data_IF_822170832795
#
_entry.id   IF_822170832795
#
_cell.length_a   1.000
_cell.length_b   1.000
_cell.length_c   1.000
_cell.angle_alpha   90.00
_cell.angle_beta   90.00
_cell.angle_gamma   90.00
#
_symmetry.space_group_name_H-M   'P 1'
#
loop_
_entity.id
_entity.type
_entity.pdbx_description
1 polymer ?
#
# COMPACT_ATOMS: atom_id res chain seq x y z
N UNK A 1 27.04 2.42 -7.73
CA UNK A 1 25.32 2.79 -7.41
C UNK A 1 26.16 4.24 -7.37
N UNK A 2 25.36 5.52 -8.67
CA UNK A 2 25.60 6.89 -8.27
C UNK A 2 24.76 7.25 -7.15
N UNK A 3 25.80 8.15 -6.53
CA UNK A 3 24.83 9.12 -5.40
C UNK A 3 23.35 9.95 -5.59
N UNK A 4 22.98 9.32 -6.79
CA UNK A 4 21.96 10.28 -7.20
C UNK A 4 20.69 9.12 -6.97
N UNK A 5 20.96 8.00 -7.11
CA UNK A 5 20.08 6.74 -6.63
C UNK A 5 19.90 6.83 -4.94
N UNK A 6 20.44 7.63 -4.47
CA UNK A 6 20.31 8.08 -2.72
C UNK A 6 19.86 9.19 -2.35
N UNK A 7 19.53 9.75 -3.18
CA UNK A 7 18.65 11.55 -3.19
C UNK A 7 17.96 11.36 -2.15
N UNK A 8 17.39 11.88 -1.39
CA UNK A 8 16.34 11.57 -0.48
C UNK A 8 14.84 11.58 -1.19
N UNK A 9 13.96 11.29 -0.91
CA UNK A 9 12.79 11.44 -1.58
C UNK A 9 12.03 13.05 -1.60
N UNK A 10 12.62 14.05 -1.06
CA UNK A 10 11.55 15.16 -0.76
C UNK A 10 11.62 15.72 -2.34
N UNK A 11 11.98 15.88 -3.68
CA UNK A 11 11.94 16.28 -4.13
C UNK A 11 11.68 15.60 -5.73
N UNK A 12 11.57 14.25 -5.64
CA UNK A 12 11.28 13.12 -6.57
C UNK A 12 10.66 13.14 -7.68
N UNK A 13 8.77 13.70 -7.54
CA UNK A 13 8.25 13.93 -8.71
C UNK A 13 8.71 14.82 -9.41
N UNK A 14 9.07 15.62 -9.36
CA UNK A 14 9.39 16.84 -10.39
C UNK A 14 11.38 16.26 -11.09
N UNK A 15 11.71 15.65 -10.02
CA UNK A 15 13.53 15.59 -10.82
C UNK A 15 13.81 14.63 -11.46
N UNK A 16 12.65 13.33 -10.74
CA UNK A 16 12.69 11.84 -11.85
C UNK A 16 12.28 11.51 -13.02
N UNK A 17 11.12 12.82 -13.52
CA UNK A 17 10.59 12.75 -14.78
C UNK A 17 11.81 13.75 -15.61
N UNK A 18 12.30 14.52 -15.52
CA UNK A 18 13.48 14.71 -16.06
C UNK A 18 14.85 14.41 -16.54
N UNK A 19 15.13 13.97 -15.37
CA UNK A 19 16.48 12.90 -15.53
C UNK A 19 16.11 11.19 -15.58
N UNK A 20 15.21 10.84 -15.70
CA UNK A 20 14.77 9.41 -15.62
C UNK A 20 15.65 8.79 -16.88
N UNK A 21 16.62 9.41 -17.87
CA UNK A 21 17.66 8.45 -18.77
C UNK A 21 18.83 8.43 -17.51
N UNK A 22 19.10 9.23 -16.99
CA UNK A 22 20.19 9.44 -15.78
C UNK A 22 20.07 8.08 -14.74
N UNK A 23 18.95 8.36 -14.60
CA UNK A 23 18.98 7.06 -13.07
C UNK A 23 18.35 6.29 -13.55
N UNK A 24 18.11 5.88 -14.47
CA UNK A 24 17.43 4.33 -15.10
C UNK A 24 18.58 3.35 -16.10
N UNK A 25 19.69 4.04 -16.83
CA UNK A 25 20.77 3.25 -17.10
C UNK A 25 21.73 4.03 -16.98
N UNK A 26 23.42 3.18 -17.19
CA UNK A 26 24.24 3.42 -16.88
C UNK A 26 25.62 2.60 -17.31
N UNK A 27 27.08 2.70 -16.83
CA UNK A 27 27.97 1.50 -17.70
C UNK A 27 28.95 1.86 -16.04
N UNK A 28 29.23 1.14 -15.89
CA UNK A 28 30.09 0.71 -14.81
C UNK A 28 31.37 -0.32 -14.91
N UNK A 29 32.51 0.26 -15.57
CA UNK A 29 33.68 -0.93 -15.93
C UNK A 29 33.10 -1.02 -17.39
N UNK A 30 33.23 -2.38 -17.15
CA UNK A 30 32.53 -2.83 -18.48
C UNK A 30 30.97 -3.98 -18.94
N UNK A 31 30.30 -3.26 -17.44
CA UNK A 31 28.91 -3.77 -17.31
C UNK A 31 28.21 -2.71 -17.61
N UNK A 32 26.64 -2.91 -18.15
CA UNK A 32 26.19 -1.78 -18.16
C UNK A 32 24.69 -2.51 -17.23
N UNK A 33 23.91 -1.56 -16.52
CA UNK A 33 22.50 -1.75 -16.03
C UNK A 33 21.75 -0.76 -16.21
N UNK A 34 20.42 -1.47 -16.04
CA UNK A 34 19.27 -1.08 -16.79
C UNK A 34 18.36 -1.15 -16.19
N UNK A 35 17.56 -0.40 -15.11
CA UNK A 35 16.47 0.10 -14.58
C UNK A 35 15.38 -0.17 -14.77
N UNK A 36 14.27 -1.01 -14.69
CA UNK A 36 13.24 -0.77 -15.01
C UNK A 36 12.30 -1.19 -14.37
N UNK A 37 10.79 -1.07 -14.12
CA UNK A 37 10.00 -1.62 -13.57
C UNK A 37 9.03 -2.33 -14.69
N UNK A 38 7.87 -2.99 -14.09
CA UNK A 38 6.81 -4.30 -14.74
C UNK A 38 5.12 -3.07 -14.05
N UNK A 39 4.50 -3.23 -14.45
CA UNK A 39 3.13 -2.60 -14.48
C UNK A 39 2.02 -2.85 -15.67
N UNK A 40 0.90 -3.73 -15.13
CA UNK A 40 -0.07 -3.81 -16.10
C UNK A 40 0.53 -4.27 -17.46
N UNK A 41 1.78 -5.73 -17.17
CA UNK A 41 2.04 -6.22 -18.49
C UNK A 41 2.81 -5.34 -19.56
N UNK A 42 3.62 -4.30 -18.69
CA UNK A 42 4.15 -3.48 -19.71
C UNK A 42 5.81 -3.01 -18.39
N UNK A 43 6.49 -3.56 -19.32
CA UNK A 43 7.87 -2.70 -18.72
C UNK A 43 8.07 -1.17 -18.88
N UNK A 44 8.18 -0.69 -18.27
CA UNK A 44 8.61 0.96 -17.97
C UNK A 44 9.81 1.41 -17.64
N UNK A 45 10.50 2.32 -18.19
CA UNK A 45 12.34 2.58 -17.86
C UNK A 45 12.31 3.46 -16.62
N UNK A 46 12.89 2.90 -15.53
CA UNK A 46 13.24 4.00 -13.85
C UNK A 46 12.67 2.74 -13.21
N UNK A 47 12.88 3.65 -12.09
CA UNK A 47 12.20 2.54 -10.60
C UNK A 47 10.96 3.73 -10.49
N UNK A 48 10.43 2.26 -9.73
CA UNK A 48 9.25 2.65 -9.70
C UNK A 48 8.79 3.47 -8.36
N UNK A 49 7.85 4.04 -8.01
CA UNK A 49 7.27 4.84 -6.95
C UNK A 49 6.76 3.97 -5.48
N UNK A 50 7.11 3.64 -4.64
CA UNK A 50 7.10 3.03 -3.79
C UNK A 50 5.72 3.67 -3.08
N UNK A 51 5.62 5.22 -3.18
CA UNK A 51 4.25 6.05 -3.07
C UNK A 51 3.19 5.39 -3.72
N UNK A 52 3.26 4.72 -4.79
CA UNK A 52 1.97 4.60 -5.70
C UNK A 52 1.33 3.02 -4.75
N UNK A 53 2.07 2.36 -3.95
CA UNK A 53 1.78 1.28 -3.17
C UNK A 53 1.03 2.00 -1.98
N UNK A 54 0.26 0.80 -1.29
CA UNK A 54 -0.08 0.97 -0.21
C UNK A 54 0.42 0.85 0.73
N UNK A 55 0.66 1.62 2.09
CA UNK A 55 1.44 1.39 3.37
C UNK A 55 0.37 0.87 4.31
N UNK A 56 0.72 -0.76 4.69
CA UNK A 56 0.48 -1.22 5.83
C UNK A 56 0.30 -1.17 6.43
N UNK A 57 1.23 -0.32 7.05
CA UNK A 57 1.56 0.18 8.99
C UNK A 57 1.13 1.42 8.95
N UNK A 58 0.22 2.44 7.57
CA UNK A 58 -0.36 3.29 7.96
C UNK A 58 -1.71 3.68 8.70
N UNK A 59 -2.03 4.47 9.29
CA UNK A 59 -3.31 4.50 10.05
C UNK A 59 -4.44 4.51 9.88
N UNK A 60 -4.50 4.38 8.04
CA UNK A 60 -5.54 3.87 7.48
C UNK A 60 -5.74 2.71 7.31
N UNK A 61 -4.43 1.41 7.18
CA UNK A 61 -4.21 0.46 6.87
C UNK A 61 -5.27 -0.51 7.60
N UNK A 62 -6.15 -0.21 8.59
CA UNK A 62 -7.33 -1.31 9.21
C UNK A 62 -8.38 -1.06 7.52
N UNK A 63 -8.40 0.13 7.29
CA UNK A 63 -9.64 0.74 6.51
C UNK A 63 -9.10 -0.17 5.06
N UNK A 64 -8.17 -0.48 4.40
CA UNK A 64 -7.65 -0.89 2.66
C UNK A 64 -7.95 -2.22 3.41
N UNK A 65 -7.11 -3.14 4.30
CA UNK A 65 -7.59 -4.63 4.85
C UNK A 65 -9.08 -4.69 4.77
N UNK A 66 -10.19 -4.32 5.41
CA UNK A 66 -11.38 -3.90 5.30
C UNK A 66 -11.95 -4.22 3.77
N UNK A 67 -11.50 -3.30 2.92
CA UNK A 67 -12.18 -3.07 1.69
C UNK A 67 -11.58 -4.79 1.21
N UNK A 68 -10.61 -5.38 1.14
CA UNK A 68 -10.00 -6.97 1.02
C UNK A 68 -10.41 -8.01 1.85
N UNK A 69 -11.41 -7.55 2.93
CA UNK A 69 -11.75 -8.34 4.01
C UNK A 69 -12.79 -9.40 2.71
N UNK A 70 -13.77 -8.80 1.79
CA UNK A 70 -14.66 -9.69 1.21
C UNK A 70 -13.81 -10.51 0.34
N UNK A 71 -12.39 -10.41 0.21
CA UNK A 71 -11.71 -12.22 -0.48
C UNK A 71 -10.56 -12.28 0.43
N UNK A 72 -10.53 -12.06 1.43
CA UNK A 72 -10.19 -13.01 2.43
C UNK A 72 -10.21 -14.05 3.09
N UNK A 73 -9.33 -15.03 2.89
CA UNK A 73 -10.08 -15.98 3.74
C UNK A 73 -9.90 -16.14 5.54
N UNK A 74 -11.48 -16.72 5.71
CA UNK A 74 -12.02 -16.11 7.22
C UNK A 74 -10.61 -16.27 7.80
N UNK A 75 -10.96 -15.12 8.76
CA UNK A 75 -9.72 -14.88 10.11
C UNK A 75 -8.09 -14.53 9.96
N UNK A 76 -7.96 -14.11 8.66
CA UNK A 76 -6.81 -13.47 8.07
C UNK A 76 -6.32 -12.22 8.42
N UNK A 77 -7.82 -11.79 8.29
CA UNK A 77 -7.70 -10.24 8.59
C UNK A 77 -7.22 -10.20 10.36
N UNK A 78 -8.39 -10.19 11.00
CA UNK A 78 -7.73 -10.53 12.16
C UNK A 78 -6.31 -11.05 12.61
N UNK A 79 -5.87 -11.88 11.76
CA UNK A 79 -5.02 -12.71 12.27
C UNK A 79 -3.34 -11.72 12.14
N UNK A 80 -3.67 -10.68 10.16
CA UNK A 80 -3.11 -9.60 10.51
C UNK A 80 -3.01 -8.48 11.79
N UNK A 81 -4.18 -7.83 12.31
CA UNK A 81 -3.62 -7.37 12.89
C UNK A 81 -3.19 -7.78 14.22
N UNK A 82 -3.47 -8.71 14.47
CA UNK A 82 -3.35 -9.48 15.98
C UNK A 82 -1.48 -9.00 15.87
N UNK A 83 -0.92 -9.27 14.54
CA UNK A 83 0.56 -9.60 14.08
C UNK A 83 0.94 -8.20 14.51
N UNK A 84 0.21 -7.33 14.05
CA UNK A 84 0.81 -5.87 14.01
C UNK A 84 0.26 -4.66 15.25
N UNK A 85 -0.23 -5.41 16.41
CA UNK A 85 -0.28 -4.97 17.12
C UNK A 85 0.70 -5.18 18.31
N UNK A 86 0.20 -4.70 19.78
CA UNK A 86 1.43 -4.50 20.72
C UNK A 86 1.21 -5.43 21.97
N UNK A 87 0.20 -6.00 21.85
CA UNK A 87 -0.66 -6.89 23.24
C UNK A 87 -0.61 -8.61 22.58
N UNK A 88 -0.71 -9.20 23.15
CA UNK A 88 -1.31 -10.72 23.11
C UNK A 88 -2.54 -11.19 22.97
N UNK A 89 -3.42 -9.97 22.62
CA UNK A 89 -5.55 -10.42 23.02
C UNK A 89 -5.79 -10.61 21.98
N UNK A 90 -5.63 -12.11 21.75
CA UNK A 90 -6.52 -12.69 20.62
C UNK A 90 -7.53 -12.05 19.79
N UNK A 91 -8.12 -11.37 18.93
CA UNK A 91 -8.96 -11.25 18.19
C UNK A 91 -9.91 -12.36 18.54
N UNK A 92 -11.26 -12.08 17.45
CA UNK A 92 -12.62 -13.34 17.79
C UNK A 92 -12.01 -13.61 16.55
N UNK A 93 -11.22 -14.13 15.82
CA UNK A 93 -10.71 -15.34 15.04
C UNK A 93 -8.89 -15.32 14.69
N UNK A 94 -8.43 -14.37 15.49
CA UNK A 94 -6.89 -14.30 15.05
C UNK A 94 -6.09 -14.90 16.12
N UNK A 95 -5.08 -14.54 16.03
CA UNK A 95 -3.85 -15.58 17.04
C UNK A 95 -2.75 -14.93 16.95
N UNK A 96 -2.40 -15.40 18.26
CA UNK A 96 -1.18 -14.39 19.11
C UNK A 96 -0.80 -15.67 19.11
N UNK A 97 0.59 -15.14 20.34
CA UNK A 97 2.33 -15.63 20.47
C UNK A 97 1.80 -16.85 20.77
N UNK A 98 0.58 -17.71 21.37
CA UNK A 98 0.66 -18.79 22.14
C UNK A 98 0.51 -19.99 20.80
N UNK A 99 -0.31 -19.18 19.62
CA UNK A 99 -0.30 -20.33 18.10
C UNK A 99 0.96 -20.53 17.71
N UNK A 100 1.72 -19.07 17.40
CA UNK A 100 3.03 -19.33 16.50
C UNK A 100 4.32 -20.28 17.74
N UNK A 101 3.90 -20.02 18.99
CA UNK A 101 4.64 -21.00 19.60
C UNK A 101 4.32 -22.31 19.76
N UNK A 102 3.50 -22.83 19.22
CA UNK A 102 2.74 -23.89 19.49
C UNK A 102 2.82 -25.18 17.96
N UNK A 103 3.60 -24.05 16.56
CA UNK A 103 3.79 -24.85 15.25
C UNK A 103 4.92 -25.71 15.48
N UNK A 104 5.14 -26.63 14.88
CA UNK A 104 5.87 -27.58 14.49
C UNK A 104 7.79 -26.89 14.31
N UNK A 105 7.58 -25.93 13.72
CA UNK A 105 8.53 -24.77 13.77
C UNK A 105 8.25 -23.24 14.88
N UNK A 106 8.56 -23.52 15.99
CA UNK A 106 7.96 -22.08 16.69
C UNK A 106 8.55 -21.10 16.36
N UNK A 107 7.86 -19.68 16.47
CA UNK A 107 8.72 -18.44 16.06
C UNK A 107 7.98 -17.50 16.85
N UNK A 108 8.02 -16.22 16.85
CA UNK A 108 7.59 -15.57 17.86
C UNK A 108 6.66 -14.12 17.11
N UNK A 109 5.79 -13.68 17.23
CA UNK A 109 5.09 -12.61 16.28
C UNK A 109 5.66 -11.66 16.53
N UNK A 110 5.79 -10.69 15.29
CA UNK A 110 6.61 -9.49 15.49
C UNK A 110 5.83 -8.27 16.92
N UNK A 111 4.41 -8.42 17.34
CA UNK A 111 3.97 -7.45 17.87
C UNK A 111 4.65 -5.92 17.16
N UNK A 112 3.86 -5.53 16.22
CA UNK A 112 4.49 -4.28 16.00
C UNK A 112 4.32 -4.54 14.37
N UNK A 113 4.70 -2.96 13.92
CA UNK A 113 4.78 -2.83 12.17
C UNK A 113 5.53 -3.70 11.88
N UNK A 114 4.87 -4.21 10.68
CA UNK A 114 5.72 -5.18 9.62
C UNK A 114 6.78 -4.65 9.41
N UNK A 115 7.89 -5.49 8.72
CA UNK A 115 8.90 -4.71 8.09
C UNK A 115 9.32 -4.85 6.59
N UNK A 116 8.79 -6.44 6.33
CA UNK A 116 8.60 -6.43 4.88
C UNK A 116 7.08 -6.98 4.37
N UNK A 117 7.22 -6.91 2.80
CA UNK A 117 5.89 -7.56 2.79
C UNK A 117 6.03 -9.55 2.77
N UNK A 118 7.43 -9.50 2.09
CA UNK A 118 7.63 -10.76 2.41
C UNK A 118 7.39 -11.82 4.00
N UNK A 119 7.15 -10.68 5.08
CA UNK A 119 7.26 -11.17 6.44
C UNK A 119 5.89 -11.50 7.04
N UNK A 120 4.88 -11.09 6.01
CA UNK A 120 3.50 -11.30 6.03
C UNK A 120 3.02 -12.94 5.41
N UNK A 121 4.11 -13.78 5.19
CA UNK A 121 4.16 -15.06 4.74
C UNK A 121 4.39 -15.83 6.25
N UNK A 122 4.75 -15.29 7.22
CA UNK A 122 4.68 -15.89 8.44
C UNK A 122 2.94 -15.66 9.55
N UNK A 123 2.42 -14.79 8.61
CA UNK A 123 0.83 -14.81 9.57
C UNK A 123 -0.03 -15.84 9.44
N UNK A 124 -0.69 -15.84 9.94
CA UNK A 124 -1.20 -17.51 10.18
C UNK A 124 -2.61 -17.05 9.08
N UNK A 125 -2.88 -18.02 8.51
CA UNK A 125 -3.98 -18.14 6.99
C UNK A 125 -3.47 -17.30 5.91
N UNK A 126 -1.97 -16.28 5.76
CA UNK A 126 -1.72 -15.81 4.76
C UNK A 126 -0.54 -16.95 3.76
N UNK A 127 -1.36 -17.30 2.42
CA UNK A 127 -0.41 -17.65 2.25
C UNK A 127 0.76 -17.68 0.79
N UNK A 128 2.00 -18.02 0.49
CA UNK A 128 2.72 -17.42 0.03
C UNK A 128 2.49 -16.64 -0.98
N UNK A 129 1.26 -16.96 -2.24
CA UNK A 129 0.60 -16.48 -3.75
C UNK A 129 -0.39 -16.14 -3.33
N UNK A 130 -0.57 -15.71 -1.96
CA UNK A 130 -1.44 -14.41 -1.47
C UNK A 130 -0.37 -12.82 -2.00
N UNK A 131 0.62 -13.05 -1.57
CA UNK A 131 1.69 -11.99 -1.48
C UNK A 131 2.45 -11.44 -2.55
N UNK A 132 2.80 -13.00 -3.39
CA UNK A 132 3.66 -12.94 -4.41
C UNK A 132 2.41 -13.08 -6.09
N UNK A 133 1.60 -13.87 -5.68
CA UNK A 133 0.74 -14.46 -6.57
C UNK A 133 1.97 -14.80 -7.61
N UNK A 134 1.80 -14.87 -8.91
CA UNK A 134 2.79 -15.26 -9.66
C UNK A 134 4.13 -14.96 -10.12
N UNK A 135 4.02 -14.01 -9.37
CA UNK A 135 5.92 -13.04 -9.01
C UNK A 135 6.47 -13.62 -7.85
N UNK A 136 7.00 -14.85 -8.16
CA UNK A 136 7.49 -15.57 -7.05
C UNK A 136 9.03 -15.48 -6.51
N UNK A 137 9.61 -14.56 -7.60
CA UNK A 137 10.84 -13.81 -6.60
C UNK A 137 11.01 -11.95 -6.43
N UNK A 138 10.00 -11.60 -6.59
CA UNK A 138 9.19 -10.28 -6.39
C UNK A 138 10.10 -8.91 -7.14
N UNK A 139 10.51 -10.01 -8.39
CA UNK A 139 11.15 -8.89 -9.52
C UNK A 139 10.20 -7.98 -10.21
N UNK A 140 8.94 -8.27 -10.41
CA UNK A 140 7.09 -7.32 -10.85
C UNK A 140 7.72 -7.92 -12.18
N UNK A 141 8.35 -8.68 -12.56
CA UNK A 141 9.06 -9.36 -14.26
C UNK A 141 8.05 -10.51 -14.60
N UNK A 142 7.74 -10.81 -15.62
CA UNK A 142 7.35 -12.24 -15.64
C UNK A 142 8.08 -13.09 -16.30
N UNK A 143 8.85 -14.02 -15.79
CA UNK A 143 9.88 -15.23 -16.09
C UNK A 143 9.23 -16.21 -16.90
N UNK A 144 10.13 -17.26 -17.31
CA UNK A 144 9.60 -18.17 -18.09
C UNK A 144 9.04 -19.21 -17.43
N UNK A 145 9.68 -19.24 -15.82
CA UNK A 145 9.14 -20.25 -14.79
C UNK A 145 7.93 -19.64 -13.85
N UNK A 146 7.54 -18.81 -13.96
CA UNK A 146 5.90 -17.80 -13.94
C UNK A 146 4.86 -17.93 -15.21
N UNK A 147 5.64 -18.16 -16.17
CA UNK A 147 4.18 -18.64 -17.19
C UNK A 147 4.70 -19.98 -17.47
N UNK A 148 4.42 -21.17 -16.75
CA UNK A 148 4.95 -22.26 -17.03
C UNK A 148 3.52 -23.14 -17.22
N UNK A 149 1.85 -22.87 -16.64
CA UNK A 149 1.09 -23.50 -16.59
C UNK A 149 1.08 -24.73 -15.09
N UNK A 150 1.85 -24.20 -14.46
CA UNK A 150 1.59 -25.14 -13.35
C UNK A 150 2.58 -26.21 -12.88
N UNK A 151 3.50 -26.36 -14.28
CA UNK A 151 4.65 -27.64 -13.97
C UNK A 151 5.58 -27.26 -13.17
N UNK A 152 5.66 -26.02 -12.77
CA UNK A 152 6.35 -25.63 -11.62
C UNK A 152 5.87 -24.72 -10.30
N UNK A 153 6.48 -24.06 -9.17
CA UNK A 153 5.66 -23.27 -8.75
C UNK A 153 6.31 -21.73 -8.98
N UNK A 154 5.67 -20.32 -9.11
CA UNK A 154 3.92 -20.51 -9.06
C UNK A 154 3.31 -21.16 -9.79
N UNK A 155 1.85 -21.84 -8.92
CA UNK A 155 0.93 -22.59 -10.06
C UNK A 155 0.05 -21.31 -11.34
N UNK A 156 0.27 -21.38 -12.08
CA UNK A 156 -0.04 -20.38 -13.31
C UNK A 156 -1.20 -21.02 -14.54
N UNK A 157 -1.86 -20.32 -14.88
CA UNK A 157 -2.06 -20.59 -16.35
C UNK A 157 -0.94 -19.22 -17.94
N UNK A 158 -0.46 -20.36 -18.68
CA UNK A 158 0.53 -19.77 -19.69
C UNK A 158 -0.17 -18.87 -19.92
N UNK A 159 -0.88 -17.74 -19.80
CA UNK A 159 -0.92 -16.38 -20.61
C UNK A 159 -0.52 -15.55 -20.83
N UNK A 160 0.51 -15.63 -20.78
CA UNK A 160 1.83 -14.06 -20.52
C UNK A 160 1.34 -12.81 -19.82
N UNK A 161 0.61 -12.91 -19.03
CA UNK A 161 -0.04 -11.62 -18.19
C UNK A 161 0.63 -12.51 -16.45
N UNK A 162 1.24 -11.79 -15.95
CA UNK A 162 1.13 -11.67 -14.65
C UNK A 162 0.65 -11.51 -13.31
N UNK A 163 -0.30 -12.40 -13.05
CA UNK A 163 -0.91 -11.77 -11.80
C UNK A 163 -0.43 -11.85 -10.73
N UNK A 164 -0.26 -10.35 -10.11
CA UNK A 164 0.69 -9.78 -9.11
C UNK A 164 -0.33 -9.89 -7.63
N UNK A 165 0.50 -10.60 -6.63
CA UNK A 165 -0.23 -11.02 -5.41
C UNK A 165 0.17 -9.10 -4.70
N UNK A 166 -0.28 -9.18 -3.49
CA UNK A 166 -0.51 -8.18 -2.28
C UNK A 166 1.13 -7.64 -2.34
N UNK A 167 2.08 -8.07 -3.15
CA UNK A 167 3.46 -7.66 -2.83
C UNK A 167 3.66 -6.05 -4.35
N UNK A 168 1.91 -6.54 -5.05
CA UNK A 168 1.91 -5.34 -5.84
C UNK A 168 1.40 -4.18 -5.32
N UNK A 169 0.59 -3.82 -4.68
CA UNK A 169 -0.34 -3.31 -4.20
C UNK A 169 0.13 -2.80 -2.86
N UNK A 170 0.59 -3.27 -2.23
CA UNK A 170 1.19 -3.31 -0.48
C UNK A 170 2.98 -2.51 -0.56
N UNK A 171 2.96 -1.37 0.64
CA UNK A 171 4.38 -1.63 0.75
C UNK A 171 4.76 -1.44 2.76
N UNK A 172 5.55 -1.36 3.15
CA UNK A 172 6.02 -0.98 4.77
C UNK A 172 6.93 0.44 4.47
N UNK A 173 6.84 0.87 3.71
CA UNK A 173 7.94 2.40 4.01
C UNK A 173 7.82 2.99 3.20
N UNK A 174 6.52 3.22 2.77
CA UNK A 174 6.51 4.65 1.90
C UNK A 174 5.66 5.59 2.69
N UNK A 175 6.02 6.59 2.46
CA UNK A 175 5.61 7.93 3.62
C UNK A 175 4.96 8.71 2.79
N UNK A 176 3.66 8.76 3.39
CA UNK A 176 2.68 9.98 2.49
C UNK A 176 3.60 10.96 2.57
N UNK A 177 3.89 11.66 1.39
CA UNK A 177 4.18 13.16 1.27
C UNK A 177 3.50 14.36 1.37
N UNK A 178 2.40 14.28 2.21
CA UNK A 178 1.20 15.08 1.98
C UNK A 178 0.97 15.46 0.88
N UNK A 179 1.06 15.33 -0.56
CA UNK A 179 1.09 15.61 -1.92
C UNK A 179 -0.25 15.77 -2.22
N UNK A 180 -0.89 16.31 -3.35
CA UNK A 180 -1.83 15.66 -4.17
C UNK A 180 -1.26 15.44 -5.28
N UNK A 181 -2.14 14.42 -6.31
CA UNK A 181 -1.77 14.40 -7.45
C UNK A 181 -1.26 15.61 -8.39
N UNK A 182 -1.51 16.56 -8.12
CA UNK A 182 -1.02 18.23 -8.94
C UNK A 182 0.71 18.42 -8.11
N UNK A 183 0.80 17.92 -6.74
CA UNK A 183 1.97 18.22 -6.00
C UNK A 183 1.66 19.60 -5.15
N UNK A 184 0.24 19.53 -5.32
CA UNK A 184 -0.41 20.40 -4.26
C UNK A 184 -0.14 20.11 -2.91
N UNK A 185 -0.10 20.74 -1.62
CA UNK A 185 -0.25 20.48 0.01
C UNK A 185 -1.39 19.40 -0.24
N UNK A 186 -1.57 18.45 0.18
CA UNK A 186 -2.83 18.16 1.09
C UNK A 186 -3.65 18.65 1.79
N UNK A 187 -4.84 19.04 2.05
CA UNK A 187 -5.39 19.64 3.33
C UNK A 187 -5.88 18.91 4.46
N UNK A 188 -5.38 19.27 5.75
CA UNK A 188 -5.73 18.93 6.95
C UNK A 188 -7.04 19.27 7.25
N UNK A 189 -8.01 18.48 7.49
CA UNK A 189 -9.25 18.96 8.11
C UNK A 189 -9.07 19.50 9.26
N UNK A 190 -8.13 18.15 9.89
CA UNK A 190 -8.59 18.99 11.62
C UNK A 190 -7.90 20.32 11.67
N UNK A 191 -7.12 20.51 10.78
CA UNK A 191 -6.40 22.08 10.82
C UNK A 191 -6.66 23.07 10.27
N UNK A 192 -7.63 23.05 9.36
CA UNK A 192 -7.80 24.53 8.52
C UNK A 192 -9.08 24.63 8.73
N UNK A 193 -9.06 26.06 8.67
CA UNK A 193 -10.40 27.11 9.04
C UNK A 193 -11.02 26.95 7.85
N UNK A 194 -12.70 27.54 8.03
CA UNK A 194 -13.88 26.92 7.05
C UNK A 194 -13.52 28.24 6.16
N UNK A 195 -13.42 29.27 5.82
CA UNK A 195 -12.71 30.35 4.79
C UNK A 195 -11.52 29.57 3.96
N UNK A 196 -10.31 29.44 4.63
CA UNK A 196 -9.70 28.63 3.80
C UNK A 196 -9.84 27.90 3.04
N UNK A 197 -10.66 26.48 3.39
CA UNK A 197 -11.54 25.48 3.02
C UNK A 197 -12.20 25.70 1.71
N UNK A 198 -13.39 26.97 1.72
CA UNK A 198 -14.27 27.21 0.56
C UNK A 198 -12.87 27.75 -0.11
N UNK A 199 -11.81 28.60 0.07
CA UNK A 199 -11.21 29.17 -0.95
C UNK A 199 -10.87 28.25 -1.82
N UNK A 200 -9.86 26.72 -1.20
CA UNK A 200 -9.00 26.19 -1.70
C UNK A 200 -10.10 25.00 -2.84
N UNK A 201 -10.99 24.63 -2.22
CA UNK A 201 -11.92 23.31 -3.03
C UNK A 201 -13.36 24.19 -3.38
N UNK A 202 -13.19 25.52 -3.32
CA UNK A 202 -14.73 25.91 -4.05
C UNK A 202 -16.01 25.80 -3.31
N UNK A 203 -15.58 25.47 -2.32
CA UNK A 203 -17.24 25.10 -1.32
C UNK A 203 -17.74 26.09 -1.07
N UNK A 204 -19.29 26.08 -0.76
CA UNK A 204 -20.10 26.72 -0.25
C UNK A 204 -19.83 26.83 1.55
N UNK A 205 -20.06 27.53 2.45
CA UNK A 205 -20.05 27.91 3.38
C UNK A 205 -20.57 26.66 4.32
N UNK A 206 -21.59 25.89 3.73
CA UNK A 206 -22.12 25.11 4.94
C UNK A 206 -21.41 23.80 4.43
N UNK A 207 -20.91 23.39 3.28
CA UNK A 207 -20.54 22.34 2.69
C UNK A 207 -18.99 22.44 3.31
N UNK A 208 -18.56 23.58 3.63
CA UNK A 208 -16.92 23.83 4.33
C UNK A 208 -17.09 23.07 5.42
N UNK A 209 -17.99 24.15 6.40
CA UNK A 209 -18.47 23.60 7.99
C UNK A 209 -18.84 22.01 8.11
N UNK A 210 -19.56 21.66 7.03
CA UNK A 210 -19.88 20.32 7.32
C UNK A 210 -19.00 19.25 7.44
N UNK A 211 -17.50 19.74 6.19
CA UNK A 211 -16.52 18.88 5.94
C UNK A 211 -15.90 18.80 6.95
N UNK A 212 -15.79 19.81 8.25
CA UNK A 212 -14.72 20.26 9.28
C UNK A 212 -15.42 19.63 10.29
N UNK A 213 -17.07 19.75 10.67
CA UNK A 213 -18.00 18.74 11.85
C UNK A 213 -17.43 17.33 11.32
N UNK A 214 -17.72 16.83 10.29
CA UNK A 214 -17.49 15.43 10.02
C UNK A 214 -15.86 15.06 9.92
N UNK A 215 -15.13 15.66 10.29
CA UNK A 215 -13.39 15.29 10.16
C UNK A 215 -13.41 15.31 12.21
N UNK A 216 -14.04 15.68 12.79
CA UNK A 216 -14.30 16.21 14.44
C UNK A 216 -14.74 15.09 14.72
N UNK A 217 -16.02 14.30 14.05
CA UNK A 217 -16.73 13.58 15.00
C UNK A 217 -15.92 12.49 14.90
N UNK A 218 -16.58 11.96 15.99
CA UNK A 218 -16.06 10.00 16.27
C UNK A 218 -16.30 8.83 15.25
N UNK A 219 -17.47 9.42 15.00
CA UNK A 219 -17.34 8.63 13.24
C UNK A 219 -16.83 8.63 11.94
N UNK A 220 -15.58 10.00 12.65
CA UNK A 220 -14.87 10.27 11.49
C UNK A 220 -13.84 9.18 10.22
N UNK A 221 -14.23 8.44 9.38
CA UNK A 221 -13.85 7.55 8.68
C UNK A 221 -13.68 8.14 6.85
N UNK A 222 -12.88 7.33 6.29
CA UNK A 222 -12.84 7.53 4.97
C UNK A 222 -13.37 6.88 4.28
N UNK A 223 -14.14 5.82 4.58
CA UNK A 223 -14.66 5.06 3.90
C UNK A 223 -16.50 5.77 3.90
N UNK A 224 -16.85 6.09 5.06
CA UNK A 224 -18.01 7.13 5.23
C UNK A 224 -18.26 8.45 4.20
N UNK A 225 -16.68 9.02 4.52
CA UNK A 225 -16.52 10.21 3.22
C UNK A 225 -16.36 9.69 2.09
N UNK A 226 -15.71 8.41 1.66
CA UNK A 226 -15.69 8.06 0.17
C UNK A 226 -17.22 7.81 -0.38
N UNK A 227 -18.09 7.04 0.32
CA UNK A 227 -19.83 7.09 0.35
C UNK A 227 -20.78 8.11 0.30
N UNK A 228 -20.75 8.99 1.10
CA UNK A 228 -21.24 10.29 1.06
C UNK A 228 -21.04 11.52 0.10
N UNK A 229 -21.86 11.87 -0.15
CA UNK A 229 -21.79 13.05 -1.14
C UNK A 229 -21.90 14.00 -0.03
N UNK A 230 -21.12 15.31 -0.04
CA UNK A 230 -21.11 16.57 0.68
C UNK A 230 -22.84 17.16 0.86
N UNK A 231 -23.90 16.81 0.23
CA UNK A 231 -24.92 17.34 0.26
C UNK A 231 -25.84 16.38 1.74
N UNK A 232 -25.26 14.91 1.31
CA UNK A 232 -25.56 14.13 2.58
C UNK A 232 -24.69 14.59 3.89
N UNK A 233 -23.46 14.96 4.15
CA UNK A 233 -23.34 15.62 5.21
C UNK A 233 -23.52 16.51 5.76
N UNK A 234 -23.91 17.61 5.34
CA UNK A 234 -24.40 18.94 5.21
C UNK A 234 -25.65 18.73 6.02
N UNK A 235 -26.29 17.56 5.36
CA UNK A 235 -27.52 17.56 6.17
C UNK A 235 -28.90 18.34 5.31
N UNK A 236 -29.65 17.77 4.88
CA UNK A 236 -30.65 18.17 4.20
C UNK A 236 -30.75 19.72 4.18
N UNK A 237 -30.31 20.57 3.28
CA UNK A 237 -30.97 22.14 3.20
C UNK A 237 -31.73 22.02 1.82
N UNK A 238 -33.10 21.62 2.07
CA UNK A 238 -34.01 21.75 0.78
C UNK A 238 -33.86 23.06 -0.23
#
# INVERSE_FOLDING_TARGET
MSEHVLMPVQNHAFALIDDLDYVSTGIVGNASWDIRHHVDGRDWQGPMDEHSKFNINAQNSVLFLRILDEELPYGVLESILDWMDEDDEVRLLGVERDYYLSLDSPYEPRNGPIRSIAEMELIAGVMPDDIRGEDWDLDFRLDSNEDDGGQSLPWDEPDNYMEGGWASLLTTTSVDGGATQSGEKRINLNKIDSESLQLRLGLEPEQAEALIDFAESEDADLATLLTQTLRSISGDAT
#
